data_IF_908650251959
#
_entry.id   IF_908650251959
#
_cell.length_a   1.000
_cell.length_b   1.000
_cell.length_c   1.000
_cell.angle_alpha   90.00
_cell.angle_beta   90.00
_cell.angle_gamma   90.00
#
_symmetry.space_group_name_H-M   'P 1'
#
loop_
_entity.id
_entity.type
_entity.pdbx_description
1 polymer ?
#
# COMPACT_ATOMS: atom_id res chain seq x y z
N UNK A 1 13.47 -9.93 -14.39
CA UNK A 1 13.53 -10.62 -14.62
C UNK A 1 13.72 -10.12 -14.07
N UNK A 2 14.08 -10.09 -14.21
CA UNK A 2 14.19 -10.65 -14.33
C UNK A 2 14.54 -11.01 -13.92
N UNK A 3 14.46 -10.95 -14.40
CA UNK A 3 14.73 -12.16 -14.50
C UNK A 3 15.37 -12.28 -14.50
N UNK A 4 15.77 -11.77 -14.32
CA UNK A 4 15.98 -12.34 -14.59
C UNK A 4 15.94 -12.88 -13.75
N UNK A 5 15.75 -12.55 -13.79
CA UNK A 5 16.30 -12.69 -13.86
C UNK A 5 16.12 -13.74 -13.73
N UNK A 6 16.34 -13.70 -13.89
CA UNK A 6 16.54 -14.07 -14.14
C UNK A 6 16.77 -15.01 -13.61
N UNK A 7 16.99 -14.72 -13.06
CA UNK A 7 17.10 -15.22 -13.20
C UNK A 7 17.18 -15.86 -12.94
N UNK A 8 17.28 -16.07 -12.71
CA UNK A 8 17.57 -16.59 -12.19
C UNK A 8 17.07 -17.01 -11.57
N UNK A 9 17.58 -17.49 -11.81
CA UNK A 9 17.13 -18.25 -11.80
C UNK A 9 16.50 -19.37 -10.86
N UNK A 10 16.39 -19.47 -11.08
CA UNK A 10 15.84 -20.66 -9.86
C UNK A 10 14.83 -19.97 -9.03
N UNK A 11 13.70 -19.61 -9.24
CA UNK A 11 12.77 -18.96 -8.45
C UNK A 11 12.37 -20.50 -7.17
N UNK A 12 12.71 -20.77 -6.64
CA UNK A 12 11.89 -21.45 -5.50
C UNK A 12 10.55 -20.88 -5.13
N UNK A 13 9.31 -21.80 -5.20
CA UNK A 13 7.95 -21.12 -5.16
C UNK A 13 8.18 -21.03 -3.40
N UNK A 14 7.70 -19.79 -3.07
CA UNK A 14 7.33 -19.44 -1.01
C UNK A 14 6.69 -20.23 -0.42
N UNK A 15 7.57 -20.71 0.50
CA UNK A 15 6.54 -21.24 1.49
C UNK A 15 5.24 -20.23 2.34
N UNK A 16 4.91 -20.69 2.90
CA UNK A 16 3.86 -19.87 3.90
C UNK A 16 4.65 -19.01 4.74
N UNK A 17 5.80 -19.33 5.37
CA UNK A 17 7.26 -18.67 6.14
C UNK A 17 7.89 -17.60 5.17
N UNK A 18 7.67 -17.43 3.75
CA UNK A 18 8.37 -16.99 3.19
C UNK A 18 7.21 -15.73 1.96
N UNK A 19 5.75 -16.21 2.23
CA UNK A 19 4.53 -15.22 1.62
C UNK A 19 5.18 -13.73 2.34
N UNK A 20 5.21 -13.34 0.89
CA UNK A 20 5.36 -11.61 0.88
C UNK A 20 3.98 -10.76 0.86
N UNK A 21 3.03 -11.36 0.03
CA UNK A 21 1.88 -10.67 -0.13
C UNK A 21 0.07 -11.30 0.31
N UNK A 22 -0.23 -10.56 1.08
CA UNK A 22 -1.65 -11.02 1.49
C UNK A 22 -2.89 -10.39 0.69
N UNK A 23 -3.56 -10.89 0.97
CA UNK A 23 -4.98 -10.29 -0.12
C UNK A 23 -6.09 -9.85 0.90
N UNK A 24 -7.20 -9.47 1.27
CA UNK A 24 -8.16 -9.52 1.50
C UNK A 24 -9.49 -8.39 1.96
N UNK A 25 -10.55 -8.49 2.17
CA UNK A 25 -11.72 -7.58 2.38
C UNK A 25 -11.66 -7.46 3.67
N UNK A 26 -11.98 -6.17 3.66
CA UNK A 26 -12.83 -5.76 5.13
C UNK A 26 -13.47 -4.53 5.14
N UNK A 27 -14.98 -4.81 5.80
CA UNK A 27 -16.10 -3.58 5.49
C UNK A 27 -15.86 -3.62 3.63
N UNK A 28 -16.22 -4.37 3.24
CA UNK A 28 -16.43 -4.14 1.87
C UNK A 28 -15.02 -3.56 0.78
N UNK A 29 -13.59 -3.11 1.93
CA UNK A 29 -13.01 -2.69 1.06
C UNK A 29 -11.82 -3.54 0.65
N UNK A 30 -11.32 -3.97 -0.48
CA UNK A 30 -10.53 -4.81 -0.92
C UNK A 30 -8.95 -4.47 -0.48
N UNK A 31 -8.24 -5.20 -0.06
CA UNK A 31 -6.77 -4.29 0.74
C UNK A 31 -5.39 -5.59 -0.17
N UNK A 32 -4.48 -5.34 0.17
CA UNK A 32 -3.11 -6.35 -0.16
C UNK A 32 -2.46 -5.28 0.93
N UNK A 33 -1.67 -6.57 1.39
CA UNK A 33 -0.50 -6.14 2.48
C UNK A 33 0.80 -6.76 1.33
N UNK A 34 1.68 -5.97 1.78
CA UNK A 34 3.08 -6.36 0.72
C UNK A 34 4.76 -6.32 1.99
N UNK A 35 5.00 -7.07 2.52
CA UNK A 35 6.44 -7.44 2.77
C UNK A 35 7.42 -7.60 1.68
N UNK A 36 8.45 -6.67 1.71
CA UNK A 36 9.61 -6.71 0.41
C UNK A 36 10.49 -6.61 1.42
N UNK A 37 12.05 -7.06 0.73
CA UNK A 37 13.62 -7.25 1.42
C UNK A 37 13.60 -5.63 0.83
N UNK A 38 14.13 -4.52 1.71
CA UNK A 38 14.27 -2.96 1.61
C UNK A 38 16.01 -3.25 1.09
N UNK A 39 16.02 -2.21 0.34
CA UNK A 39 17.32 -1.78 0.15
C UNK A 39 18.07 -0.02 1.14
N UNK A 40 19.15 -0.98 1.69
CA UNK A 40 19.82 0.37 2.65
C UNK A 40 21.10 0.22 1.72
N UNK A 41 21.37 2.09 2.27
CA UNK A 41 22.40 2.68 1.85
C UNK A 41 23.38 2.48 2.88
N UNK A 42 24.95 2.34 2.94
CA UNK A 42 25.67 2.31 4.47
C UNK A 42 25.37 3.67 5.13
N UNK A 43 24.94 4.20 5.07
CA UNK A 43 24.04 5.89 5.76
C UNK A 43 23.22 4.88 6.71
N UNK A 44 22.17 4.16 5.70
CA UNK A 44 21.13 3.68 6.58
C UNK A 44 20.88 2.50 7.25
N UNK A 45 21.96 1.85 6.84
CA UNK A 45 22.27 -0.18 7.60
C UNK A 45 22.16 -0.37 8.79
N UNK A 46 22.40 0.59 9.68
CA UNK A 46 21.91 0.35 11.37
C UNK A 46 20.51 0.27 11.78
N UNK A 47 19.75 0.70 10.35
CA UNK A 47 18.21 0.69 10.71
C UNK A 47 17.94 -0.75 9.93
N UNK A 48 18.63 -0.96 9.13
CA UNK A 48 18.14 -2.47 8.60
C UNK A 48 17.42 -3.37 9.14
N UNK A 49 16.11 -3.87 9.18
CA UNK A 49 15.28 -4.22 9.28
C UNK A 49 15.05 -5.71 8.95
N UNK A 50 15.46 -5.76 7.60
CA UNK A 50 15.22 -7.18 6.51
C UNK A 50 14.27 -6.75 5.30
N UNK A 51 13.11 -6.30 6.18
CA UNK A 51 12.21 -5.75 5.30
C UNK A 51 11.54 -4.37 5.44
N UNK A 52 10.61 -4.29 4.41
CA UNK A 52 10.19 -3.22 4.51
C UNK A 52 8.47 -3.80 4.30
N UNK A 53 7.27 -2.69 4.89
CA UNK A 53 6.01 -3.37 4.83
C UNK A 53 5.29 -2.16 3.80
N UNK A 54 4.26 -2.26 3.16
CA UNK A 54 3.53 -1.66 2.44
C UNK A 54 2.05 -2.02 2.37
N UNK A 55 0.76 -1.11 2.88
CA UNK A 55 -0.34 -1.67 2.15
C UNK A 55 -1.03 -1.35 1.32
N UNK A 56 -1.71 -1.26 0.93
CA UNK A 56 -2.44 -0.95 -0.41
C UNK A 56 -4.07 -1.21 -0.06
N UNK A 57 -4.94 -0.13 -0.22
CA UNK A 57 -6.61 -0.37 -0.41
C UNK A 57 -7.37 0.55 -1.48
N UNK A 58 -8.21 -0.26 -1.98
CA UNK A 58 -8.88 -0.21 -3.64
C UNK A 58 -10.04 0.44 -3.24
N UNK A 59 -10.30 1.60 -3.61
CA UNK A 59 -11.21 2.61 -3.48
C UNK A 59 -11.77 2.72 -4.83
N UNK A 60 -13.10 3.39 -4.38
CA UNK A 60 -14.21 4.40 -5.52
C UNK A 60 -13.38 5.25 -5.91
N UNK A 61 -12.53 6.07 -7.06
CA UNK A 61 -12.03 6.99 -7.48
C UNK A 61 -12.68 8.38 -7.02
N UNK A 62 -12.13 8.88 -6.93
CA UNK A 62 -12.86 10.58 -6.64
C UNK A 62 -12.73 11.09 -8.05
N UNK A 63 -12.91 12.31 -8.22
CA UNK A 63 -12.40 13.13 -9.19
C UNK A 63 -10.77 13.39 -9.32
N UNK A 64 -10.60 13.27 -10.72
CA UNK A 64 -9.10 13.60 -10.78
C UNK A 64 -8.28 15.17 -11.01
N UNK A 65 -7.48 15.32 -10.33
CA UNK A 65 -6.98 16.39 -9.80
C UNK A 65 -5.54 16.27 -10.40
N UNK A 66 -5.22 17.30 -11.14
CA UNK A 66 -3.57 17.34 -11.78
C UNK A 66 -2.85 18.53 -11.35
N UNK A 67 -1.83 18.66 -11.21
CA UNK A 67 -0.90 19.57 -10.73
C UNK A 67 0.15 19.22 -12.48
N UNK A 68 0.85 20.70 -12.14
CA UNK A 68 2.33 20.66 -13.51
C UNK A 68 3.05 19.30 -12.96
N UNK A 69 3.65 18.21 -14.13
CA UNK A 69 4.52 17.71 -13.82
C UNK A 69 6.00 18.32 -13.38
N UNK A 70 6.75 16.72 -13.46
CA UNK A 70 7.97 17.62 -13.60
C UNK A 70 8.33 18.07 -14.31
N UNK A 71 8.15 17.56 -16.05
CA UNK A 71 8.78 17.84 -17.03
C UNK A 71 8.12 19.18 -17.80
N UNK A 72 8.13 19.90 -17.93
CA UNK A 72 7.36 20.92 -18.57
C UNK A 72 6.62 20.13 -19.87
N UNK A 73 5.16 20.95 -19.30
CA UNK A 73 4.17 20.43 -20.48
C UNK A 73 3.70 18.86 -20.17
N UNK A 74 3.95 18.57 -18.92
CA UNK A 74 3.30 17.65 -18.01
C UNK A 74 2.54 17.46 -16.88
N UNK A 75 1.36 16.69 -16.97
CA UNK A 75 0.39 16.54 -15.86
C UNK A 75 0.54 15.24 -14.99
N UNK A 76 0.84 15.58 -13.71
CA UNK A 76 0.50 14.31 -12.66
C UNK A 76 -0.92 14.80 -11.85
N UNK A 77 -0.94 13.60 -10.97
CA UNK A 77 -1.96 13.16 -10.58
C UNK A 77 -1.43 14.12 -8.48
N UNK A 78 -2.47 15.17 -8.40
CA UNK A 78 -2.25 15.36 -7.31
C UNK A 78 -3.01 14.42 -5.96
N UNK A 79 -2.66 13.52 -5.78
CA UNK A 79 -3.17 12.65 -5.09
C UNK A 79 -3.57 13.17 -3.30
N UNK A 80 -3.06 14.27 -2.58
CA UNK A 80 -2.99 14.55 -2.04
C UNK A 80 -4.27 15.75 -1.65
N UNK A 81 -4.24 16.28 -3.22
CA UNK A 81 -5.83 16.74 -3.20
C UNK A 81 -6.73 16.49 -3.01
N UNK A 82 -6.92 14.94 -4.18
CA UNK A 82 -7.98 13.99 -4.09
C UNK A 82 -8.10 13.49 -2.68
N UNK A 83 -7.52 12.86 -1.68
CA UNK A 83 -8.26 12.12 -0.76
C UNK A 83 -6.93 12.83 0.30
N UNK A 84 -7.52 13.98 0.82
CA UNK A 84 -6.79 14.90 1.45
C UNK A 84 -7.29 14.43 3.14
N UNK A 85 -8.44 13.01 2.83
CA UNK A 85 -9.09 12.90 4.39
C UNK A 85 -8.97 11.32 4.78
N UNK A 86 -7.98 10.77 3.89
CA UNK A 86 -7.64 9.32 4.07
C UNK A 86 -6.31 9.07 5.19
N UNK A 87 -6.35 8.34 6.13
CA UNK A 87 -5.48 8.50 6.93
C UNK A 87 -4.71 6.91 6.89
N UNK A 88 -3.30 7.22 6.48
CA UNK A 88 -2.78 6.14 6.63
C UNK A 88 -1.16 6.10 7.62
N UNK A 89 -0.82 4.99 7.59
CA UNK A 89 0.48 4.85 8.18
C UNK A 89 1.45 6.19 7.63
N UNK A 90 2.22 7.15 8.43
CA UNK A 90 2.81 8.29 7.98
C UNK A 90 2.14 8.87 6.64
N UNK A 91 0.91 8.71 6.24
CA UNK A 91 0.71 9.15 5.25
C UNK A 91 0.50 8.19 3.96
N UNK A 92 -0.50 9.07 3.11
CA UNK A 92 -0.45 8.51 1.55
C UNK A 92 0.45 8.59 1.11
N UNK A 93 1.27 8.18 0.17
CA UNK A 93 2.73 7.87 -0.34
C UNK A 93 2.00 7.74 -2.05
N UNK A 94 1.48 6.85 -2.36
CA UNK A 94 1.34 5.98 -3.77
C UNK A 94 0.08 5.92 -4.15
N UNK A 95 -0.42 6.27 -5.35
CA UNK A 95 -1.72 6.10 -5.62
C UNK A 95 -1.29 5.91 -7.37
N UNK A 96 -2.94 4.91 -7.69
CA UNK A 96 -2.82 4.49 -9.32
C UNK A 96 -4.39 4.39 -9.40
N UNK A 97 -4.58 4.94 -10.69
CA UNK A 97 -5.51 4.40 -11.27
C UNK A 97 -5.91 3.51 -12.33
N UNK A 98 -6.85 2.32 -12.07
CA UNK A 98 -6.47 0.87 -13.51
C UNK A 98 -8.15 0.88 -13.53
N UNK A 99 -8.72 0.22 -14.25
CA UNK A 99 -9.87 -0.61 -14.64
C UNK A 99 -9.98 -1.82 -13.99
N UNK A 100 -11.30 -2.09 -13.76
CA UNK A 100 -11.02 -3.59 -12.74
C UNK A 100 -10.94 -4.63 -13.68
N UNK A 101 -10.99 -5.64 -13.52
CA UNK A 101 -10.83 -7.28 -14.27
C UNK A 101 -11.95 -7.27 -15.62
N UNK A 102 -13.34 -6.79 -15.19
CA UNK A 102 -14.19 -7.02 -16.05
C UNK A 102 -14.46 -5.47 -16.94
N UNK A 103 -13.61 -4.96 -16.73
CA UNK A 103 -13.36 -3.20 -17.22
C UNK A 103 -14.52 -2.30 -17.48
N UNK A 104 -15.36 -2.98 -16.72
CA UNK A 104 -16.57 -1.90 -15.66
C UNK A 104 -16.70 -0.44 -15.17
N UNK A 105 -15.45 -0.63 -14.05
CA UNK A 105 -15.23 0.35 -13.41
C UNK A 105 -13.73 0.36 -12.95
N UNK A 106 -13.62 2.01 -12.72
CA UNK A 106 -12.33 2.68 -12.39
C UNK A 106 -12.21 2.18 -11.00
N UNK A 107 -10.99 1.95 -10.68
CA UNK A 107 -10.15 1.67 -9.20
C UNK A 107 -9.29 2.39 -8.89
N UNK A 108 -9.55 3.13 -7.73
CA UNK A 108 -8.25 4.15 -6.85
C UNK A 108 -7.53 2.95 -6.10
N UNK A 109 -6.28 2.82 -6.35
CA UNK A 109 -5.40 2.22 -5.48
C UNK A 109 -4.34 2.88 -4.66
N UNK A 110 -4.38 3.65 -3.58
CA UNK A 110 -3.90 4.27 -2.26
C UNK A 110 -3.17 3.38 -1.07
N UNK A 111 -1.99 3.65 -1.19
CA UNK A 111 -0.79 3.31 -0.62
C UNK A 111 0.08 3.69 0.65
N UNK A 112 1.07 3.24 1.67
CA UNK A 112 1.65 4.08 2.09
C UNK A 112 2.90 2.87 2.59
N UNK A 113 3.79 3.11 3.34
CA UNK A 113 4.87 2.56 3.51
C UNK A 113 5.18 2.62 4.89
N UNK A 114 6.28 1.21 5.79
CA UNK A 114 6.94 1.42 6.73
C UNK A 114 8.04 1.86 6.49
N UNK A 115 8.51 3.01 5.43
CA UNK A 115 10.05 3.23 5.52
C UNK A 115 10.44 4.56 6.30
N UNK A 116 9.42 4.99 7.08
CA UNK A 116 9.97 6.44 7.53
C UNK A 116 10.99 6.14 8.84
N UNK A 117 11.95 7.41 9.41
CA UNK A 117 12.67 6.52 10.02
C UNK A 117 12.46 6.44 11.34
N UNK A 118 10.92 6.75 11.71
CA UNK A 118 10.38 6.58 13.00
C UNK A 118 10.02 4.80 12.86
N UNK A 119 10.01 4.62 12.26
CA UNK A 119 9.97 3.30 12.13
C UNK A 119 11.04 2.36 12.81
N UNK A 120 12.27 2.92 12.56
CA UNK A 120 13.37 2.31 12.59
C UNK A 120 14.62 2.62 14.09
N UNK A 121 14.16 4.11 14.37
CA UNK A 121 14.94 4.36 15.35
C UNK A 121 14.38 4.50 16.52
N UNK A 122 13.44 4.33 17.00
CA UNK A 122 13.03 3.96 18.78
C UNK A 122 13.28 2.85 19.57
N UNK A 123 12.93 2.88 20.59
CA UNK A 123 13.00 1.43 21.55
C UNK A 123 12.43 0.39 21.12
N UNK A 124 12.34 -1.04 20.87
CA UNK A 124 11.38 -1.51 20.24
C UNK A 124 11.09 -1.17 18.91
N UNK A 125 12.16 -0.71 17.99
CA UNK A 125 11.64 -0.97 16.54
C UNK A 125 11.85 -2.19 16.11
N UNK A 126 12.91 -3.16 16.43
CA UNK A 126 12.72 -4.31 16.04
C UNK A 126 11.60 -5.10 15.51
N UNK A 127 10.25 -4.16 16.31
CA UNK A 127 8.97 -4.98 15.48
C UNK A 127 8.99 -4.97 14.21
N UNK A 128 9.61 -3.97 13.40
CA UNK A 128 9.62 -4.06 11.88
C UNK A 128 10.58 -5.64 11.17
N UNK A 129 11.16 -6.18 12.18
CA UNK A 129 12.18 -7.03 11.33
C UNK A 129 10.93 -8.29 11.80
N UNK A 130 10.88 -8.34 13.14
CA UNK A 130 9.40 -9.40 13.40
C UNK A 130 8.33 -9.44 13.53
N UNK A 131 7.90 -8.47 12.52
CA UNK A 131 6.63 -8.52 12.38
C UNK A 131 6.25 -9.19 11.61
N UNK A 132 4.22 -9.20 11.72
CA UNK A 132 3.78 -10.47 10.98
C UNK A 132 2.71 -9.29 10.18
N UNK A 133 2.19 -10.64 9.31
CA UNK A 133 1.13 -8.88 8.28
C UNK A 133 -0.07 -8.97 9.64
N UNK A 134 -0.16 -9.65 10.19
CA UNK A 134 -1.19 -9.24 11.52
C UNK A 134 -1.13 -7.78 12.43
N UNK A 135 0.16 -7.72 12.33
CA UNK A 135 0.50 -6.27 12.85
C UNK A 135 -0.12 -5.08 11.76
N UNK A 136 0.37 -5.50 10.56
CA UNK A 136 0.00 -4.17 9.69
C UNK A 136 -1.68 -4.37 9.48
N UNK A 137 -2.16 -5.50 9.55
CA UNK A 137 -3.64 -5.42 8.89
C UNK A 137 -4.09 -4.58 10.46
N UNK A 138 -4.06 -4.43 11.48
CA UNK A 138 -4.63 -3.57 12.35
C UNK A 138 -4.38 -2.30 11.92
N UNK A 139 -3.46 -1.58 11.18
CA UNK A 139 -3.23 -0.68 10.50
C UNK A 139 -4.33 0.06 8.98
N UNK A 140 -4.52 -1.47 8.34
CA UNK A 140 -5.11 -1.31 7.10
C UNK A 140 -6.85 -1.19 7.79
N UNK A 141 -6.87 -1.80 8.80
CA UNK A 141 -8.39 -1.81 9.36
C UNK A 141 -8.59 -0.24 10.20
N UNK A 142 -7.63 0.07 10.56
CA UNK A 142 -8.10 1.73 11.17
C UNK A 142 -8.26 2.40 10.03
N UNK A 143 -7.51 2.81 9.33
CA UNK A 143 -7.58 3.40 7.78
C UNK A 143 -9.18 3.14 6.98
N UNK A 144 -9.48 1.74 7.06
CA UNK A 144 -10.74 1.58 6.30
C UNK A 144 -11.96 1.54 7.26
N UNK A 145 -11.59 1.97 8.77
CA UNK A 145 -12.41 2.22 9.60
C UNK A 145 -12.81 3.59 9.74
N UNK A 146 -11.73 4.77 9.13
CA UNK A 146 -11.81 5.79 8.91
C UNK A 146 -12.04 6.68 7.50
N UNK A 147 -12.80 5.54 6.73
CA UNK A 147 -12.65 6.27 5.42
C UNK A 147 -14.29 7.02 5.01
N UNK A 148 -13.44 7.77 4.20
CA UNK A 148 -15.18 8.65 3.92
C UNK A 148 -16.03 7.46 3.34
N UNK A 149 -17.09 7.86 3.55
CA UNK A 149 -17.87 6.79 2.28
C UNK A 149 -18.36 6.73 0.95
N UNK A 150 -17.90 7.78 0.65
CA UNK A 150 -17.88 7.88 -1.01
C UNK A 150 -17.12 6.96 -1.62
N UNK A 151 -15.86 6.61 -0.40
CA UNK A 151 -14.88 5.55 -1.33
C UNK A 151 -15.23 4.32 -1.35
N UNK A 152 -16.84 4.02 -0.80
CA UNK A 152 -16.86 2.48 -0.83
C UNK A 152 -17.90 1.98 -2.64
N UNK A 153 -17.62 1.13 -2.86
CA UNK A 153 -18.27 0.98 -4.09
C UNK A 153 -19.65 0.63 -3.87
N UNK A 154 -19.74 -0.13 -2.30
CA UNK A 154 -21.22 -0.53 -2.02
C UNK A 154 -21.77 0.50 -0.95
N UNK A 155 -22.53 1.24 -0.39
CA UNK A 155 -22.50 2.16 0.59
C UNK A 155 -23.14 1.24 2.09
N UNK A 156 -22.35 1.81 2.57
CA UNK A 156 -22.44 1.46 3.90
C UNK A 156 -23.66 1.10 4.56
N UNK A 157 -24.12 -0.01 4.95
CA UNK A 157 -25.39 -0.45 5.27
C UNK A 157 -26.44 -0.61 4.91
N UNK A 158 -26.08 -0.79 3.57
CA UNK A 158 -27.20 -1.20 2.89
C UNK A 158 -26.72 -2.92 2.36
N UNK A 159 -27.60 -3.60 1.96
CA UNK A 159 -27.20 -4.71 2.04
C UNK A 159 -27.43 -5.03 0.60
N UNK A 160 -26.68 -5.68 -0.01
CA UNK A 160 -26.70 -5.64 -1.59
C UNK A 160 -26.59 -7.11 -1.78
N UNK A 161 -27.79 -7.44 -2.24
CA UNK A 161 -28.23 -9.26 -1.77
C UNK A 161 -28.15 -9.41 -3.72
#
# INVERSE_FOLDING_TARGET
SYPHQQNKMNEEKPTLKDQTRWYGTYKGINFEIAKWKGHFTEETKKYDRGYTWNYYIYVKPRTLVTVDGFTEGTKRADYYAMYPDVEMHGGLTFWSRTIDSWGLHEVDTLGCDYAHLWDYEHEGSDRLRECTHEYILRDVKNTIDSLPKDLFFTPIGNSVN
#
